data_IF_293308847937
#
_entry.id   IF_293308847937
#
_cell.length_a   1.000
_cell.length_b   1.000
_cell.length_c   1.000
_cell.angle_alpha   90.00
_cell.angle_beta   90.00
_cell.angle_gamma   90.00
#
_symmetry.space_group_name_H-M   'P 1'
#
loop_
_entity.id
_entity.type
_entity.pdbx_description
1 polymer ?
#
# COMPACT_ATOMS: atom_id res chain seq x y z
N UNK A 1 23.50 15.02 11.11
CA UNK A 1 22.28 15.37 12.11
C UNK A 1 21.65 14.16 13.03
N UNK A 2 21.11 14.16 14.13
CA UNK A 2 20.59 13.67 15.00
C UNK A 2 19.55 13.40 15.22
N UNK A 3 18.93 12.21 15.15
CA UNK A 3 17.46 11.29 15.35
C UNK A 3 17.19 10.39 16.55
N UNK A 4 16.18 10.42 16.92
CA UNK A 4 15.81 8.98 17.62
C UNK A 4 15.31 7.84 16.95
N UNK A 5 15.14 8.21 15.33
CA UNK A 5 14.47 7.31 14.93
C UNK A 5 15.11 7.44 13.29
N UNK A 6 15.39 6.64 12.29
CA UNK A 6 16.10 6.95 11.08
C UNK A 6 15.42 5.62 9.86
N UNK A 7 14.22 6.06 9.20
CA UNK A 7 13.45 5.11 8.80
C UNK A 7 13.91 4.63 6.94
N UNK A 8 13.94 4.01 6.16
CA UNK A 8 14.87 3.58 4.87
C UNK A 8 13.44 3.29 4.30
N UNK A 9 12.69 4.36 3.58
CA UNK A 9 11.35 3.82 2.35
C UNK A 9 10.35 4.60 2.88
N UNK A 10 10.24 5.42 1.99
CA UNK A 10 8.66 6.50 2.20
C UNK A 10 7.55 6.00 2.03
N UNK A 11 7.52 4.27 1.88
CA UNK A 11 6.38 3.42 1.54
C UNK A 11 5.17 3.70 2.68
N UNK A 12 4.21 2.54 2.35
CA UNK A 12 3.07 2.66 3.56
C UNK A 12 3.54 2.26 5.00
N UNK A 13 4.58 0.97 4.85
CA UNK A 13 5.41 0.67 6.11
C UNK A 13 6.15 1.80 7.10
N UNK A 14 6.74 2.35 5.95
CA UNK A 14 7.64 3.42 6.60
C UNK A 14 7.23 4.52 6.61
N UNK A 15 6.24 4.79 6.35
CA UNK A 15 5.23 6.20 7.07
C UNK A 15 4.17 5.64 8.07
N UNK A 16 3.89 4.67 8.10
CA UNK A 16 3.04 4.18 9.11
C UNK A 16 3.77 4.05 10.56
N UNK A 17 4.90 3.52 10.55
CA UNK A 17 5.83 3.69 11.49
C UNK A 17 6.41 5.14 11.89
N UNK A 18 6.79 5.69 11.28
CA UNK A 18 6.97 7.07 11.43
C UNK A 18 6.19 7.96 11.86
N UNK A 19 4.86 7.92 11.33
CA UNK A 19 3.57 8.81 12.54
C UNK A 19 3.98 7.41 13.69
N UNK A 20 3.65 6.84 13.77
CA UNK A 20 3.43 6.11 15.23
C UNK A 20 4.40 6.32 16.01
N UNK A 21 5.91 6.51 15.64
CA UNK A 21 6.90 7.02 16.31
C UNK A 21 6.87 8.41 16.98
N UNK A 22 6.83 9.44 15.81
CA UNK A 22 6.32 10.66 15.97
C UNK A 22 5.03 11.37 17.02
N UNK A 23 3.96 10.78 16.66
CA UNK A 23 3.17 10.90 17.96
C UNK A 23 3.52 10.75 19.43
N UNK A 24 4.46 9.72 19.57
CA UNK A 24 4.84 9.14 20.54
C UNK A 24 6.18 10.42 21.05
N UNK A 25 6.44 11.33 20.28
CA UNK A 25 7.61 12.43 20.49
C UNK A 25 8.76 12.10 20.07
N UNK A 26 8.77 11.41 19.65
CA UNK A 26 10.62 10.76 18.92
C UNK A 26 11.07 11.58 17.29
N UNK A 27 12.03 11.93 17.38
CA UNK A 27 12.46 13.16 16.26
C UNK A 27 12.71 11.86 15.18
N UNK A 28 12.05 11.63 14.13
CA UNK A 28 12.03 10.70 12.76
C UNK A 28 12.53 11.49 12.15
N UNK A 29 12.98 10.37 11.00
CA UNK A 29 13.47 10.80 9.27
C UNK A 29 12.98 10.13 8.22
N UNK A 30 12.55 10.70 7.71
CA UNK A 30 12.06 8.91 6.34
C UNK A 30 13.04 9.02 5.11
N UNK A 31 14.42 8.25 4.49
CA UNK A 31 14.88 8.69 3.53
C UNK A 31 14.35 7.82 2.94
N UNK A 32 13.86 8.75 1.44
CA UNK A 32 12.82 7.92 -0.08
C UNK A 32 13.63 8.26 -0.94
N UNK A 33 13.98 7.14 -1.61
CA UNK A 33 14.91 7.09 -3.02
C UNK A 33 13.96 7.88 -4.17
N UNK A 34 12.78 7.18 -4.24
CA UNK A 34 11.63 7.41 -5.56
C UNK A 34 10.45 7.98 -4.67
N UNK A 35 9.36 7.62 -6.08
CA UNK A 35 7.91 7.73 -5.37
C UNK A 35 7.41 6.58 -4.89
N UNK A 36 6.48 6.39 -3.99
CA UNK A 36 5.67 5.44 -2.87
C UNK A 36 5.12 3.81 -4.00
N UNK A 37 5.37 3.05 -3.97
CA UNK A 37 4.61 1.75 -4.12
C UNK A 37 2.83 2.10 -4.26
N UNK A 38 2.46 2.60 -3.25
CA UNK A 38 1.16 3.34 -3.73
C UNK A 38 0.97 3.91 -4.22
N UNK A 39 1.39 4.17 -5.69
CA UNK A 39 1.03 5.16 -6.62
C UNK A 39 0.47 3.67 -7.31
N UNK A 40 0.65 2.71 -7.34
CA UNK A 40 0.53 1.31 -8.11
C UNK A 40 -0.73 0.61 -7.49
N UNK A 41 -1.02 0.93 -6.16
CA UNK A 41 -2.32 0.63 -5.60
C UNK A 41 -3.24 0.98 -6.04
N UNK A 42 -4.41 -0.39 -5.89
CA UNK A 42 -6.29 -0.28 -6.02
C UNK A 42 -6.17 0.53 -4.97
N UNK A 43 -5.96 1.61 -3.69
CA UNK A 43 -6.29 2.29 -2.72
C UNK A 43 -6.93 1.31 -1.74
N UNK A 44 -7.44 -0.31 -1.94
CA UNK A 44 -7.90 -0.89 -1.23
C UNK A 44 -6.54 -1.92 -0.68
N UNK A 45 -6.97 -1.59 0.73
CA UNK A 45 -5.51 -2.39 1.49
C UNK A 45 -6.35 -3.71 1.91
N UNK A 46 -5.40 -5.06 1.75
CA UNK A 46 -5.57 -6.12 2.65
C UNK A 46 -4.88 -6.41 3.40
N UNK A 47 -5.53 -7.56 4.09
CA UNK A 47 -4.86 -8.02 5.33
C UNK A 47 -4.48 -9.74 5.43
N UNK A 48 -5.10 -10.72 5.18
CA UNK A 48 -4.72 -12.14 4.43
C UNK A 48 -5.87 -12.52 3.60
N UNK A 49 -6.00 -12.23 2.49
CA UNK A 49 -7.32 -12.93 1.42
C UNK A 49 -7.10 -14.80 1.25
N UNK A 50 -5.80 -14.93 1.33
CA UNK A 50 -5.79 -16.96 1.16
C UNK A 50 -4.43 -17.77 2.08
N UNK A 51 -4.79 -18.48 2.22
CA UNK A 51 -3.69 -19.16 2.85
C UNK A 51 -2.92 -19.65 1.64
N UNK A 52 -1.36 -19.90 2.00
CA UNK A 52 -0.81 -20.83 1.19
C UNK A 52 -0.86 -21.63 0.44
N UNK A 53 -1.66 -22.69 0.80
CA UNK A 53 -2.40 -23.52 -0.01
C UNK A 53 -3.13 -22.86 -0.70
N UNK A 54 -4.04 -21.84 -1.30
CA UNK A 54 -4.68 -20.78 -1.65
C UNK A 54 -6.35 -21.19 -1.56
N UNK A 55 -6.50 -21.95 -0.04
CA UNK A 55 -7.06 -21.64 0.68
C UNK A 55 -7.87 -20.17 0.62
N UNK A 56 -9.36 -19.88 0.81
CA UNK A 56 -10.05 -18.81 0.60
C UNK A 56 -9.98 -18.12 2.47
N UNK A 57 -9.72 -16.59 2.51
CA UNK A 57 -10.02 -16.26 3.74
C UNK A 57 -10.84 -15.12 4.02
N UNK A 58 -12.04 -15.55 4.52
CA UNK A 58 -13.00 -14.67 5.26
C UNK A 58 -12.30 -14.01 6.33
N UNK A 59 -12.46 -14.78 7.72
CA UNK A 59 -12.23 -14.07 9.04
C UNK A 59 -10.41 -13.96 8.83
N UNK A 60 -9.44 -13.26 8.56
CA UNK A 60 -8.08 -13.50 8.60
C UNK A 60 -7.43 -13.42 9.94
N UNK A 61 -8.41 -13.20 11.24
CA UNK A 61 -7.70 -13.17 12.81
C UNK A 61 -8.00 -14.95 12.42
N UNK A 62 -8.67 -15.85 12.50
CA UNK A 62 -9.20 -17.54 12.84
C UNK A 62 -8.04 -17.99 11.58
N UNK A 63 -7.66 -17.69 10.53
CA UNK A 63 -6.74 -18.34 9.53
C UNK A 63 -4.99 -18.30 10.04
N UNK A 64 -5.11 -17.44 11.05
CA UNK A 64 -3.82 -17.34 11.87
C UNK A 64 -2.79 -18.68 12.14
N UNK A 65 -3.90 -19.70 12.93
CA UNK A 65 -3.20 -20.89 13.55
C UNK A 65 -2.84 -21.79 12.34
N UNK A 66 -3.53 -21.29 11.18
CA UNK A 66 -3.38 -22.40 10.12
C UNK A 66 -1.94 -21.65 9.51
N UNK A 67 -1.81 -20.59 9.08
CA UNK A 67 -1.71 -20.13 8.97
C UNK A 67 0.28 -20.04 9.22
N UNK A 68 0.56 -20.61 10.37
CA UNK A 68 1.37 -20.40 11.13
C UNK A 68 2.04 -21.76 11.31
N UNK A 69 1.26 -22.60 11.02
CA UNK A 69 1.31 -24.40 10.73
C UNK A 69 2.18 -24.40 8.91
N UNK A 70 1.37 -23.24 8.36
CA UNK A 70 2.06 -23.63 6.87
C UNK A 70 2.88 -22.69 6.23
N UNK A 71 3.43 -21.82 6.91
CA UNK A 71 4.33 -20.62 6.71
C UNK A 71 5.19 -19.97 8.29
N UNK A 72 5.83 -21.12 8.82
CA UNK A 72 6.40 -20.61 10.05
C UNK A 72 6.99 -19.41 10.24
N UNK A 73 7.82 -18.74 8.91
CA UNK A 73 8.76 -17.71 8.80
C UNK A 73 7.63 -16.61 8.53
N UNK A 74 6.33 -17.07 8.39
CA UNK A 74 5.38 -15.62 7.73
C UNK A 74 5.40 -14.50 8.80
N UNK A 75 5.57 -13.25 8.29
CA UNK A 75 5.69 -11.88 9.45
C UNK A 75 4.50 -12.09 10.10
N UNK A 76 3.30 -12.62 10.16
CA UNK A 76 2.05 -12.67 10.92
C UNK A 76 2.57 -13.78 11.62
N UNK A 77 3.26 -14.53 11.37
CA UNK A 77 3.50 -16.12 12.29
C UNK A 77 4.90 -15.65 13.38
N UNK A 78 5.55 -15.12 12.58
CA UNK A 78 6.32 -14.58 13.80
C UNK A 78 6.02 -13.17 15.32
N UNK A 79 5.37 -12.58 14.28
CA UNK A 79 4.65 -11.50 15.55
C UNK A 79 3.94 -11.85 16.69
N UNK A 80 3.26 -13.14 15.67
CA UNK A 80 1.99 -14.28 16.87
C UNK A 80 0.91 -13.50 16.85
N UNK A 81 0.03 -13.82 17.00
CA UNK A 81 -1.49 -13.74 16.46
C UNK A 81 -2.04 -12.82 17.44
N UNK A 82 -1.93 -12.42 18.59
CA UNK A 82 -2.10 -11.60 19.80
C UNK A 82 -2.08 -10.28 18.76
N UNK A 83 -0.42 -9.72 19.03
CA UNK A 83 0.13 -8.72 17.93
C UNK A 83 -0.36 -8.16 17.05
N UNK A 84 -0.98 -9.68 15.75
CA UNK A 84 -1.37 -9.09 14.67
C UNK A 84 -2.76 -8.86 14.69
N UNK A 85 -3.90 -9.15 15.63
CA UNK A 85 -4.68 -8.55 15.83
C UNK A 85 -4.64 -7.16 16.45
N UNK A 86 -4.05 -6.99 17.48
CA UNK A 86 -3.60 -5.53 18.21
C UNK A 86 -3.27 -4.99 17.06
N UNK A 87 -2.48 -5.07 16.37
CA UNK A 87 -1.82 -3.76 15.07
C UNK A 87 -2.69 -3.68 14.13
N UNK A 88 -3.54 -4.57 13.71
CA UNK A 88 -4.28 -4.34 12.64
C UNK A 88 -5.78 -3.36 13.50
N UNK A 89 -6.34 -3.44 14.30
CA UNK A 89 -7.29 -2.73 14.82
C UNK A 89 -6.43 -1.06 15.43
N UNK A 90 -4.88 -1.37 15.56
CA UNK A 90 -4.01 0.20 15.68
C UNK A 90 -4.21 0.69 14.32
N UNK A 91 -4.27 -0.52 13.07
CA UNK A 91 -3.64 0.25 11.72
C UNK A 91 -5.06 0.89 11.58
N UNK A 92 -6.40 0.20 11.44
CA UNK A 92 -7.66 1.23 11.44
C UNK A 92 -7.79 2.77 11.97
N UNK A 93 -7.21 2.33 13.47
CA UNK A 93 -7.26 3.65 14.30
C UNK A 93 -6.36 4.78 13.64
N UNK A 94 -5.08 4.49 13.16
CA UNK A 94 -4.10 5.46 12.62
C UNK A 94 -4.92 5.53 11.59
N UNK A 95 -5.49 5.15 10.49
CA UNK A 95 -5.53 5.51 9.11
C UNK A 95 -7.12 6.37 9.29
N UNK A 96 -7.85 6.00 10.30
CA UNK A 96 -8.76 6.99 11.27
C UNK A 96 -8.31 8.52 11.51
N UNK A 97 -7.07 8.54 12.78
CA UNK A 97 -6.65 9.55 12.84
C UNK A 97 -5.63 10.53 11.64
N UNK A 98 -5.04 10.05 10.37
CA UNK A 98 -4.82 10.59 9.11
C UNK A 98 -6.25 11.39 8.40
N UNK A 99 -7.45 10.80 9.06
CA UNK A 99 -8.37 11.66 8.26
C UNK A 99 -8.75 11.02 6.99
N UNK A 100 -7.89 9.55 6.87
CA UNK A 100 -8.19 8.16 5.51
C UNK A 100 -9.30 7.78 5.83
N UNK A 101 -10.71 7.76 5.26
CA UNK A 101 -11.87 6.96 5.84
C UNK A 101 -12.10 5.70 4.64
N UNK A 102 -11.96 4.47 5.06
CA UNK A 102 -12.20 3.49 4.55
C UNK A 102 -13.38 2.98 5.19
N UNK A 103 -14.09 1.65 4.50
CA UNK A 103 -14.66 0.85 4.91
C UNK A 103 -14.24 -0.41 5.23
N UNK A 104 -14.32 -1.11 5.67
CA UNK A 104 -13.92 -2.81 6.13
C UNK A 104 -13.82 -2.90 7.91
N UNK A 105 -13.06 -4.24 8.16
CA UNK A 105 -12.84 -4.55 9.38
C UNK A 105 -11.21 -5.47 9.30
N UNK A 106 -10.85 -5.10 10.25
CA UNK A 106 -9.59 -6.30 10.70
C UNK A 106 -10.25 -8.06 10.67
N UNK A 107 -11.62 -7.75 11.33
CA UNK A 107 -12.35 -8.58 11.47
C UNK A 107 -12.76 -9.81 10.46
N UNK A 108 -13.05 -9.09 9.37
CA UNK A 108 -13.59 -9.95 8.27
C UNK A 108 -13.23 -9.14 6.84
N UNK A 109 -12.87 -9.45 6.00
CA UNK A 109 -12.58 -9.53 4.72
C UNK A 109 -14.14 -9.21 4.04
N UNK A 110 -14.22 -7.87 3.06
CA UNK A 110 -14.86 -8.13 2.29
C UNK A 110 -14.65 -7.79 0.80
N UNK A 111 -15.92 -8.20 0.03
CA UNK A 111 -15.25 -8.58 -1.58
C UNK A 111 -15.17 -7.06 -2.09
N UNK A 112 -14.10 -6.46 -2.62
CA UNK A 112 -14.41 -5.67 -3.84
C UNK A 112 -14.70 -5.41 -4.86
N UNK A 113 -15.06 -4.76 -6.06
CA UNK A 113 -15.27 -4.88 -7.58
C UNK A 113 -13.81 -4.39 -7.55
N UNK A 114 -13.02 -5.04 -8.69
CA UNK A 114 -11.94 -5.17 -8.96
C UNK A 114 -11.47 -4.08 -10.56
N UNK A 115 -11.02 -3.36 -11.21
CA UNK A 115 -11.11 -3.02 -12.60
C UNK A 115 -11.06 -3.66 -13.77
N UNK A 116 -11.30 -4.93 -13.20
CA UNK A 116 -11.83 -5.78 -14.44
C UNK A 116 -13.28 -6.74 -13.57
N UNK A 117 -14.15 -5.78 -12.72
CA UNK A 117 -15.60 -6.01 -12.62
C UNK A 117 -15.69 -7.45 -11.88
N UNK A 118 -14.41 -8.02 -11.58
CA UNK A 118 -14.79 -9.30 -10.46
C UNK A 118 -14.26 -8.69 -9.15
N UNK A 119 -14.86 -10.00 -8.48
CA UNK A 119 -14.52 -9.45 -6.88
C UNK A 119 -13.16 -10.48 -6.29
N UNK A 120 -13.25 -9.75 -5.61
CA UNK A 120 -11.70 -9.56 -4.62
C UNK A 120 -11.74 -9.33 -3.27
N UNK A 121 -11.30 -10.33 -2.26
CA UNK A 121 -11.43 -10.16 -0.94
C UNK A 121 -10.28 -9.23 -0.52
N UNK A 122 -10.37 -8.45 0.50
CA UNK A 122 -9.95 -7.21 1.17
C UNK A 122 -10.09 -7.02 2.50
N UNK A 123 -9.30 -5.89 3.27
CA UNK A 123 -9.55 -5.73 4.56
C UNK A 123 -10.37 -4.22 4.41
N UNK A 124 -9.65 -3.50 3.81
CA UNK A 124 -10.25 -2.03 4.12
C UNK A 124 -10.31 -1.27 2.43
N UNK A 125 -11.64 -0.94 2.18
CA UNK A 125 -11.75 -0.47 0.50
C UNK A 125 -11.93 1.07 0.99
N UNK A 126 -11.40 2.20 0.08
CA UNK A 126 -11.84 3.80 0.08
C UNK A 126 -13.76 3.44 -0.31
N UNK A 127 -14.47 4.16 0.41
CA UNK A 127 -16.02 4.48 0.23
C UNK A 127 -16.18 4.36 -1.13
N UNK A 128 -16.16 5.18 -2.23
CA UNK A 128 -15.98 5.16 -3.24
C UNK A 128 -15.79 3.90 -4.27
N UNK A 129 -15.18 2.63 -3.68
CA UNK A 129 -14.62 1.64 -3.73
C UNK A 129 -15.98 0.73 -4.14
N UNK A 130 -17.00 0.04 -5.20
CA UNK A 130 -17.87 -0.66 -4.67
C UNK A 130 -17.48 -2.10 -4.39
N UNK A 131 -18.29 -2.28 -3.21
CA UNK A 131 -18.32 -3.73 -2.51
C UNK A 131 -19.69 -4.83 -2.64
N UNK A 132 -19.22 -5.83 -2.79
CA UNK A 132 -19.88 -6.96 -2.98
C UNK A 132 -21.03 -7.64 -1.28
N UNK A 133 -22.29 -8.14 -1.99
CA UNK A 133 -23.21 -8.52 -2.76
C UNK A 133 -23.71 -6.83 -3.60
N UNK A 134 -23.85 -6.54 -4.15
CA UNK A 134 -24.10 -5.55 -5.17
C UNK A 134 -25.44 -5.30 -4.94
N UNK A 135 -26.24 -4.16 -4.53
CA UNK A 135 -27.18 -4.43 -4.66
C UNK A 135 -28.67 -3.75 -5.70
N UNK A 136 -27.61 -3.36 -7.02
CA UNK A 136 -28.40 -3.01 -8.32
C UNK A 136 -28.53 -4.07 -8.99
N UNK A 137 -29.39 -3.66 -9.69
CA UNK A 137 -30.14 -4.56 -10.79
C UNK A 137 -29.32 -4.25 -12.42
N UNK A 138 -29.54 -2.60 -12.31
CA UNK A 138 -28.73 -2.26 -13.40
C UNK A 138 -28.04 -0.87 -13.37
N UNK A 139 -26.43 -1.49 -14.00
CA UNK A 139 -25.41 -0.42 -13.75
C UNK A 139 -25.04 0.18 -15.07
N UNK A 140 -24.79 0.82 -15.11
CA UNK A 140 -23.92 2.13 -16.14
C UNK A 140 -22.61 1.76 -16.22
N UNK A 141 -21.85 1.31 -16.74
CA UNK A 141 -20.13 1.45 -16.60
C UNK A 141 -19.90 2.51 -17.82
N UNK A 142 -19.76 3.64 -17.12
CA UNK A 142 -19.24 5.00 -17.54
C UNK A 142 -17.40 5.24 -18.06
N UNK A 143 -16.93 4.93 -19.54
CA UNK A 143 -15.62 4.80 -19.65
C UNK A 143 -15.37 6.50 -19.97
N UNK A 144 -14.16 6.80 -20.48
CA UNK A 144 -13.89 8.42 -20.44
C UNK A 144 -13.37 8.02 -22.10
N UNK A 145 -13.90 9.36 -23.04
CA UNK A 145 -13.66 8.98 -24.33
C UNK A 145 -12.17 9.21 -24.41
N UNK A 146 -11.63 8.03 -24.69
CA UNK A 146 -9.87 7.80 -25.36
C UNK A 146 -9.02 7.29 -24.34
N UNK A 147 -9.54 7.27 -22.68
CA UNK A 147 -8.50 6.73 -21.44
C UNK A 147 -8.33 5.27 -21.84
N UNK A 148 -7.38 5.18 -21.89
CA UNK A 148 -6.82 3.69 -22.26
C UNK A 148 -6.70 2.60 -21.02
N UNK A 149 -6.27 3.45 -19.82
CA UNK A 149 -6.11 2.94 -18.31
C UNK A 149 -7.79 2.53 -17.55
N UNK A 150 -8.78 2.32 -17.97
CA UNK A 150 -10.04 1.99 -17.91
C UNK A 150 -10.42 1.00 -19.02
N UNK A 151 -11.09 -0.24 -19.20
CA UNK A 151 -12.09 -0.78 -20.14
C UNK A 151 -13.31 -0.89 -19.82
N UNK A 152 -14.64 0.11 -19.92
CA UNK A 152 -15.94 0.13 -19.14
C UNK A 152 -16.25 -1.60 -19.96
N UNK A 153 -16.29 -2.32 -20.81
CA UNK A 153 -16.61 -3.52 -22.06
C UNK A 153 -16.20 -4.79 -21.29
N UNK A 154 -14.83 -4.51 -20.52
CA UNK A 154 -14.24 -5.83 -19.44
C UNK A 154 -15.15 -5.85 -18.07
N UNK A 155 -15.37 -4.51 -18.10
CA UNK A 155 -16.08 -4.64 -16.45
C UNK A 155 -17.77 -5.27 -16.69
N UNK A 156 -18.48 -4.71 -17.80
CA UNK A 156 -19.71 -4.89 -18.30
C UNK A 156 -19.79 -6.23 -18.53
N UNK A 157 -18.90 -7.12 -19.19
CA UNK A 157 -18.52 -8.43 -19.16
C UNK A 157 -18.92 -9.35 -17.77
N UNK A 158 -18.26 -8.72 -17.21
CA UNK A 158 -17.48 -9.20 -15.39
C UNK A 158 -19.11 -9.74 -14.88
N UNK A 159 -19.38 -8.14 -15.00
CA UNK A 159 -20.82 -7.82 -14.07
C UNK A 159 -21.76 -8.27 -14.59
N UNK A 160 -21.73 -8.59 -15.63
CA UNK A 160 -23.17 -9.40 -16.45
C UNK A 160 -23.34 -10.79 -16.12
N UNK A 161 -21.91 -11.27 -15.86
CA UNK A 161 -22.03 -12.93 -15.45
C UNK A 161 -22.49 -13.09 -13.87
N UNK A 162 -22.56 -12.32 -13.32
CA UNK A 162 -23.36 -11.88 -12.14
C UNK A 162 -25.10 -11.77 -12.06
N UNK A 163 -25.27 -11.99 -13.00
CA UNK A 163 -26.85 -11.70 -13.58
C UNK A 163 -27.57 -10.23 -12.91
N UNK A 164 -26.42 -9.19 -13.13
CA UNK A 164 -26.62 -7.41 -13.41
C UNK A 164 -26.75 -7.45 -15.20
N UNK A 165 -28.04 -6.16 -15.16
CA UNK A 165 -27.99 -5.86 -16.64
C UNK A 165 -26.73 -4.68 -16.16
N UNK A 166 -26.21 -4.98 -17.34
CA UNK A 166 -25.06 -3.66 -17.28
C UNK A 166 -24.88 -3.05 -19.21
N UNK A 167 -25.28 -1.86 -18.52
CA UNK A 167 -24.73 -0.92 -20.05
C UNK A 167 -23.22 -0.42 -20.25
N UNK A 168 -22.99 -0.06 -21.23
CA UNK A 168 -21.64 0.77 -21.41
C UNK A 168 -22.30 2.18 -21.75
N UNK A 169 -21.30 3.11 -21.30
CA UNK A 169 -21.95 4.83 -21.76
C UNK A 169 -20.14 5.33 -21.92
N UNK A 170 -20.51 6.17 -22.39
CA UNK A 170 -18.64 6.66 -23.08
C UNK A 170 -18.91 8.71 -22.40
N UNK A 171 -18.24 9.07 -21.20
CA UNK A 171 -17.97 10.37 -20.95
C UNK A 171 -16.95 11.08 -21.99
N UNK A 172 -17.30 12.20 -22.41
CA UNK A 172 -16.76 13.90 -23.56
C UNK A 172 -17.13 14.32 -22.90
N UNK A 173 -16.25 15.06 -21.87
CA UNK A 173 -15.59 16.26 -21.48
C UNK A 173 -14.58 17.46 -22.40
N UNK A 174 -15.08 18.49 -22.62
CA UNK A 174 -13.99 19.64 -24.02
C UNK A 174 -12.68 19.60 -22.55
N UNK A 175 -13.17 19.60 -21.57
CA UNK A 175 -11.84 20.03 -20.73
C UNK A 175 -11.02 19.16 -20.68
N UNK A 176 -11.03 17.71 -21.15
CA UNK A 176 -10.26 16.51 -21.30
C UNK A 176 -9.82 16.52 -22.76
N UNK A 177 -10.11 17.54 -23.31
CA UNK A 177 -9.25 17.87 -25.27
C UNK A 177 -8.15 18.00 -25.12
N UNK A 178 -7.36 19.17 -24.05
CA UNK A 178 -6.01 18.91 -24.23
C UNK A 178 -5.24 18.24 -23.91
N UNK A 179 -5.64 17.26 -23.14
CA UNK A 179 -4.75 15.75 -22.00
C UNK A 179 -4.69 15.11 -23.43
N UNK A 180 -5.95 14.67 -24.10
CA UNK A 180 -5.80 13.59 -25.11
C UNK A 180 -5.13 14.02 -26.22
N UNK A 181 -4.84 15.51 -26.61
CA UNK A 181 -3.96 15.82 -27.62
C UNK A 181 -2.60 14.78 -27.05
N UNK A 182 -2.54 14.12 -25.56
CA UNK A 182 -0.68 13.78 -25.56
C UNK A 182 -1.28 12.47 -24.66
N UNK A 183 -1.33 11.51 -25.18
CA UNK A 183 -1.31 10.30 -24.74
C UNK A 183 -0.68 9.65 -23.97
N UNK A 184 0.66 10.36 -23.29
CA UNK A 184 1.75 10.26 -22.18
C UNK A 184 0.95 10.91 -21.19
N UNK A 185 0.14 11.51 -21.36
CA UNK A 185 -0.52 13.16 -20.15
C UNK A 185 -2.01 12.46 -19.90
N UNK A 186 -2.41 11.93 -20.78
CA UNK A 186 -4.00 11.07 -20.38
C UNK A 186 -3.81 10.09 -19.70
N UNK A 187 -3.72 10.32 -18.41
CA UNK A 187 -3.65 9.25 -17.32
C UNK A 187 -4.52 9.72 -15.89
N UNK A 188 -4.94 8.75 -15.20
CA UNK A 188 -5.95 9.12 -14.29
C UNK A 188 -5.87 10.12 -13.09
N UNK A 189 -4.43 10.07 -12.99
CA UNK A 189 -4.10 11.41 -11.87
C UNK A 189 -4.01 13.02 -12.57
N UNK A 190 -3.60 13.17 -13.89
CA UNK A 190 -3.91 14.38 -14.50
C UNK A 190 -5.31 14.51 -14.96
N UNK A 191 -6.30 13.40 -15.28
CA UNK A 191 -7.89 13.64 -15.07
C UNK A 191 -8.13 14.16 -14.39
N UNK A 192 -7.78 13.39 -12.54
CA UNK A 192 -8.40 13.96 -11.54
C UNK A 192 -8.12 15.50 -11.44
N UNK A 193 -6.86 16.11 -11.94
CA UNK A 193 -6.41 17.52 -11.37
C UNK A 193 -7.53 18.13 -12.12
N UNK A 194 -8.09 17.70 -13.05
CA UNK A 194 -8.82 18.70 -13.93
C UNK A 194 -10.27 18.33 -13.57
N UNK A 195 -11.01 17.12 -13.15
CA UNK A 195 -11.91 17.05 -13.14
C UNK A 195 -12.50 17.82 -11.30
N UNK A 196 -11.09 17.71 -10.79
CA UNK A 196 -11.46 18.29 -9.24
C UNK A 196 -11.92 19.70 -9.64
N UNK A 197 -11.86 20.34 -10.49
CA UNK A 197 -12.00 21.82 -10.41
C UNK A 197 -13.56 22.04 -10.50
N UNK A 198 -13.80 23.11 -9.03
CA UNK A 198 -15.29 23.35 -9.28
C UNK A 198 -16.05 23.55 -10.29
N UNK A 199 -15.37 24.20 -11.54
CA UNK A 199 -16.12 24.50 -12.86
C UNK A 199 -16.39 23.24 -13.32
N UNK A 200 -15.32 22.32 -13.76
CA UNK A 200 -15.30 21.13 -14.25
C UNK A 200 -16.04 20.35 -13.72
N UNK A 201 -16.69 20.03 -12.40
CA UNK A 201 -17.52 19.13 -11.93
C UNK A 201 -18.90 19.38 -12.33
N UNK A 202 -19.46 20.62 -12.21
CA UNK A 202 -20.60 21.14 -12.67
C UNK A 202 -20.81 20.38 -14.37
N UNK A 203 -19.81 20.52 -15.14
CA UNK A 203 -19.86 20.14 -15.98
C UNK A 203 -20.17 18.19 -16.52
N UNK A 204 -18.95 17.61 -15.61
CA UNK A 204 -19.49 16.49 -14.80
C UNK A 204 -20.69 15.67 -14.84
N UNK A 205 -21.29 16.85 -13.66
CA UNK A 205 -22.32 16.17 -13.04
C UNK A 205 -23.51 16.44 -14.22
N UNK A 206 -23.97 17.25 -15.12
CA UNK A 206 -24.59 16.95 -15.95
C UNK A 206 -24.79 16.34 -17.43
N UNK A 207 -23.43 15.82 -17.33
CA UNK A 207 -23.52 15.07 -18.30
C UNK A 207 -23.67 13.60 -17.91
N UNK A 208 -23.05 13.31 -16.41
CA UNK A 208 -23.36 12.15 -16.05
C UNK A 208 -24.91 11.90 -15.29
N UNK A 209 -25.73 12.75 -15.19
CA UNK A 209 -27.01 12.91 -15.22
C UNK A 209 -27.58 12.88 -16.65
N UNK A 210 -27.26 12.90 -17.54
CA UNK A 210 -27.70 12.15 -18.90
C UNK A 210 -27.62 10.73 -18.75
N UNK A 211 -26.27 10.38 -18.27
CA UNK A 211 -25.99 9.06 -18.42
C UNK A 211 -26.76 7.94 -17.01
N UNK A 212 -27.16 8.74 -16.49
CA UNK A 212 -27.90 7.98 -15.33
C UNK A 212 -29.30 7.56 -15.64
N UNK A 213 -29.92 7.82 -16.84
CA UNK A 213 -30.95 7.36 -17.37
C UNK A 213 -31.23 5.72 -17.05
N UNK A 214 -32.29 5.24 -16.44
CA UNK A 214 -32.86 4.05 -16.33
C UNK A 214 -31.64 3.01 -15.87
N UNK A 215 -30.85 3.54 -14.61
CA UNK A 215 -29.83 2.96 -14.24
C UNK A 215 -29.75 2.95 -12.51
N UNK A 216 -29.85 1.93 -12.13
CA UNK A 216 -29.56 1.95 -10.24
C UNK A 216 -28.31 2.23 -9.84
N UNK A 217 -27.12 2.40 -10.48
CA UNK A 217 -25.72 3.35 -9.95
C UNK A 217 -25.10 3.51 -11.43
N UNK A 218 -24.07 4.06 -10.98
CA UNK A 218 -22.70 4.42 -12.09
C UNK A 218 -21.76 3.91 -11.86
N UNK A 219 -21.08 3.41 -12.39
CA UNK A 219 -19.69 2.85 -12.09
C UNK A 219 -18.38 3.82 -12.97
N UNK A 220 -17.35 4.21 -12.35
CA UNK A 220 -16.73 5.63 -13.17
C UNK A 220 -15.11 4.94 -13.33
N UNK A 221 -14.34 5.12 -13.81
CA UNK A 221 -13.09 5.10 -13.26
C UNK A 221 -12.66 6.14 -12.54
N UNK A 222 -11.76 6.11 -11.31
CA UNK A 222 -11.19 6.77 -10.00
C UNK A 222 -10.12 7.75 -10.78
N UNK A 223 -10.87 8.75 -11.20
CA UNK A 223 -10.45 9.80 -11.91
C UNK A 223 -11.16 11.12 -11.18
N UNK A 224 -11.06 10.68 -10.05
CA UNK A 224 -11.65 12.13 -8.69
C UNK A 224 -11.16 11.71 -7.81
N UNK A 225 -10.72 13.06 -6.97
CA UNK A 225 -10.69 13.25 -5.65
C UNK A 225 -9.03 12.89 -5.72
N UNK A 226 -7.93 13.45 -5.81
CA UNK A 226 -6.97 13.73 -5.83
C UNK A 226 -5.95 13.73 -4.80
N UNK A 227 -6.56 14.87 -3.85
CA UNK A 227 -6.24 15.06 -2.71
C UNK A 227 -7.12 14.60 -1.14
N UNK A 228 -8.13 14.58 -1.26
CA UNK A 228 -9.45 14.06 -0.80
C UNK A 228 -10.67 13.52 -1.54
N UNK A 229 -11.80 13.23 -1.11
CA UNK A 229 -12.53 12.16 -1.30
C UNK A 229 -13.61 13.46 -1.18
N UNK A 230 -13.51 14.79 -1.12
CA UNK A 230 -14.48 15.93 -1.83
C UNK A 230 -15.18 15.89 -2.69
N UNK A 231 -14.35 16.15 -4.09
CA UNK A 231 -14.79 15.97 -5.28
C UNK A 231 -15.96 15.19 -6.11
N UNK A 232 -15.15 13.46 -5.41
CA UNK A 232 -16.31 12.34 -5.44
C UNK A 232 -17.14 12.68 -4.75
N UNK A 233 -17.35 13.29 -3.16
CA UNK A 233 -18.99 13.25 -2.28
C UNK A 233 -19.73 14.69 -3.05
N UNK A 234 -19.08 15.67 -4.03
CA UNK A 234 -19.61 16.70 -4.71
C UNK A 234 -20.80 16.17 -5.44
N UNK A 235 -19.94 15.70 -6.15
CA UNK A 235 -20.44 14.98 -7.92
C UNK A 235 -21.64 14.14 -7.42
N UNK A 236 -21.25 12.95 -6.09
CA UNK A 236 -22.09 11.90 -5.92
C UNK A 236 -23.29 12.34 -5.12
N UNK A 237 -23.42 13.40 -4.70
CA UNK A 237 -24.73 14.10 -4.31
C UNK A 237 -25.74 14.54 -5.28
N UNK A 238 -24.99 15.11 -6.10
CA UNK A 238 -25.93 15.30 -7.15
C UNK A 238 -26.34 14.98 -8.02
N UNK A 239 -25.99 13.29 -7.90
CA UNK A 239 -26.62 12.80 -9.02
C UNK A 239 -27.78 12.20 -8.52
N UNK A 240 -28.61 11.66 -9.33
CA UNK A 240 -30.04 10.53 -8.96
C UNK A 240 -29.89 9.17 -8.65
N UNK A 241 -28.79 8.66 -8.92
CA UNK A 241 -28.14 7.37 -8.47
C UNK A 241 -26.89 7.20 -7.58
N UNK A 242 -25.88 6.04 -6.95
CA UNK A 242 -24.87 6.27 -6.47
C UNK A 242 -24.03 6.17 -7.63
N UNK A 243 -22.93 7.14 -7.03
CA UNK A 243 -21.42 7.28 -8.28
C UNK A 243 -20.33 6.31 -7.16
N UNK A 244 -20.15 5.08 -8.02
CA UNK A 244 -18.85 4.23 -7.77
C UNK A 244 -17.81 4.27 -8.53
N UNK A 245 -16.67 4.24 -8.04
CA UNK A 245 -14.96 4.40 -8.93
C UNK A 245 -14.79 3.37 -8.65
N UNK A 246 -13.99 2.69 -9.84
CA UNK A 246 -13.07 1.75 -10.02
C UNK A 246 -12.02 1.84 -10.47
N UNK A 247 -10.67 1.18 -9.52
CA UNK A 247 -9.54 1.84 -9.52
C UNK A 247 -9.02 1.74 -10.94
N UNK A 248 -8.13 2.38 -11.35
CA UNK A 248 -7.54 2.37 -13.21
C UNK A 248 -5.77 1.60 -12.94
N UNK A 249 -5.34 1.69 -14.32
CA UNK A 249 -3.94 1.22 -14.24
C UNK A 249 -3.06 2.41 -13.40
N UNK A 250 -2.40 2.17 -13.18
CA UNK A 250 -1.48 3.58 -12.60
C UNK A 250 -0.79 4.11 -13.09
N UNK A 251 -0.84 5.55 -12.91
CA UNK A 251 -0.58 5.97 -11.33
C UNK A 251 -2.17 5.92 -11.21
N UNK A 252 -2.21 5.23 -10.20
CA UNK A 252 -3.22 5.45 -9.06
C UNK A 252 -3.77 6.50 -8.26
N UNK A 253 -4.67 7.14 -8.42
CA UNK A 253 -5.71 8.70 -7.62
C UNK A 253 -6.05 8.01 -6.30
N UNK A 254 -6.19 6.45 -6.25
CA UNK A 254 -7.17 6.59 -4.98
C UNK A 254 -5.35 5.57 -3.77
N UNK A 255 -4.60 4.82 -4.58
CA UNK A 255 -3.10 5.31 -3.89
C UNK A 255 -2.07 6.34 -4.08
N UNK A 256 -2.40 6.91 -4.65
CA UNK A 256 -1.47 8.73 -4.63
C UNK A 256 -1.91 9.68 -3.34
N UNK A 257 -3.40 9.12 -3.03
CA UNK A 257 -4.17 10.43 -2.12
C UNK A 257 -3.86 9.52 -0.69
N UNK A 258 -3.96 8.21 -0.42
CA UNK A 258 -3.58 7.81 0.45
C UNK A 258 -2.13 7.58 1.04
N UNK A 259 -0.72 8.03 0.28
CA UNK A 259 0.18 8.42 0.70
C UNK A 259 0.23 9.94 0.91
N UNK A 260 -0.16 11.11 -0.03
CA UNK A 260 -0.33 11.80 0.33
C UNK A 260 -1.05 12.41 1.63
N UNK A 261 -1.82 11.98 2.40
CA UNK A 261 -2.49 11.35 3.50
C UNK A 261 -1.56 11.30 4.59
N UNK A 262 -0.78 10.10 4.26
CA UNK A 262 0.15 9.57 6.01
C UNK A 262 1.05 10.59 5.39
N UNK A 263 1.67 10.96 4.47
CA UNK A 263 2.92 12.22 4.42
C UNK A 263 2.52 13.22 5.21
N UNK A 264 1.57 13.94 5.02
CA UNK A 264 0.97 15.46 5.45
C UNK A 264 0.84 14.93 6.79
N UNK A 265 0.36 13.52 7.57
CA UNK A 265 0.33 13.08 8.90
C UNK A 265 1.88 13.39 9.09
N UNK A 266 2.50 12.91 8.64
CA UNK A 266 3.94 12.78 9.55
C UNK A 266 4.40 13.97 9.72
N UNK A 267 4.47 14.53 8.41
CA UNK A 267 5.15 16.22 8.32
C UNK A 267 4.12 16.73 9.39
N UNK A 268 3.04 16.73 10.07
CA UNK A 268 2.48 17.53 10.54
C UNK A 268 3.07 17.43 12.53
N UNK A 269 3.48 15.92 12.35
CA UNK A 269 4.09 15.30 13.46
C UNK A 269 5.69 15.91 14.00
N UNK A 270 5.85 16.67 12.52
CA UNK A 270 7.59 17.50 12.98
C UNK A 270 8.35 16.32 12.46
N UNK A 271 8.14 15.22 11.64
CA UNK A 271 8.39 14.41 10.96
C UNK A 271 9.42 15.23 9.67
N UNK A 272 10.33 14.70 9.45
CA UNK A 272 11.52 14.71 8.33
C UNK A 272 11.27 14.31 7.24
N UNK A 273 10.39 14.70 6.06
CA UNK A 273 11.34 13.51 4.88
C UNK A 273 11.92 14.05 4.01
N UNK A 274 12.99 13.20 3.76
CA UNK A 274 14.23 13.61 2.67
C UNK A 274 13.96 12.70 1.05
N UNK A 275 13.18 13.24 0.61
CA UNK A 275 12.55 12.69 -1.38
C UNK A 275 13.50 12.68 -1.75
N UNK A 276 13.89 11.79 -2.85
CA UNK A 276 15.04 11.88 -3.76
C UNK A 276 16.54 11.37 -2.75
N UNK A 277 16.24 10.73 -2.20
CA UNK A 277 17.54 10.70 -1.57
C UNK A 277 17.54 9.28 -1.27
N UNK A 278 18.76 8.23 -1.44
CA UNK A 278 19.32 7.41 -1.00
C UNK A 278 20.37 7.10 -0.30
N UNK A 279 20.20 6.29 0.67
CA UNK A 279 21.24 5.52 1.38
C UNK A 279 22.47 5.02 0.63
N UNK A 280 24.07 5.48 0.81
CA UNK A 280 24.93 4.82 -0.04
C UNK A 280 26.08 4.67 0.23
N UNK A 281 25.84 4.53 1.89
CA UNK A 281 27.02 4.05 2.66
C UNK A 281 26.62 3.32 3.85
N UNK A 282 26.80 2.98 4.87
CA UNK A 282 26.22 2.79 6.41
C UNK A 282 27.92 2.22 7.53
N UNK A 283 27.78 2.97 8.21
CA UNK A 283 28.86 2.40 9.26
C UNK A 283 28.27 1.72 10.36
N UNK A 284 29.04 0.65 11.00
CA UNK A 284 28.57 -0.21 11.89
C UNK A 284 29.66 -0.25 12.90
N UNK A 285 29.36 -0.37 14.12
CA UNK A 285 30.30 -0.55 15.22
C UNK A 285 29.69 -1.40 16.40
N UNK A 286 30.46 -2.39 16.89
CA UNK A 286 30.15 -3.12 17.84
C UNK A 286 28.32 -3.69 17.69
N UNK A 287 28.57 -4.40 16.76
CA UNK A 287 26.71 -5.07 16.25
C UNK A 287 25.80 -3.60 16.05
N UNK A 288 25.98 -2.35 16.49
CA UNK A 288 25.29 -1.38 16.45
C UNK A 288 25.58 -0.57 15.16
N UNK A 289 24.49 0.39 13.98
CA UNK A 289 24.90 1.31 12.83
C UNK A 289 25.11 2.55 13.86
N UNK A 290 26.08 3.55 13.71
CA UNK A 290 26.54 4.17 13.76
C UNK A 290 26.50 5.59 13.57
N UNK A 291 26.35 5.19 11.94
CA UNK A 291 25.96 6.49 10.79
C UNK A 291 25.14 5.61 9.98
N UNK A 292 25.02 6.89 9.12
CA UNK A 292 24.00 6.40 7.83
C UNK A 292 24.38 7.71 6.61
N UNK A 293 25.16 7.18 5.68
CA UNK A 293 25.21 8.15 4.74
C UNK A 293 24.45 8.53 3.30
N UNK A 294 24.18 9.61 2.55
CA UNK A 294 22.89 9.41 2.02
C UNK A 294 23.58 10.17 0.91
N UNK A 295 22.95 10.30 -0.42
CA UNK A 295 23.42 10.86 -1.64
C UNK A 295 23.95 12.26 -1.81
N UNK A 296 22.58 12.98 -1.16
CA UNK A 296 22.27 14.11 -0.48
C UNK A 296 23.18 14.46 1.16
N UNK A 297 24.17 14.05 1.42
CA UNK A 297 24.58 13.56 2.80
C UNK A 297 25.45 13.13 2.48
N UNK A 298 26.69 13.29 1.73
CA UNK A 298 27.25 12.31 1.71
C UNK A 298 29.01 12.53 3.01
N UNK A 299 28.98 14.18 3.06
CA UNK A 299 30.21 14.40 4.08
C UNK A 299 29.27 14.47 5.44
N UNK A 300 28.17 14.44 5.83
CA UNK A 300 27.06 15.16 7.37
C UNK A 300 26.85 13.57 7.10
N UNK A 301 27.17 12.48 8.22
CA UNK A 301 26.19 11.64 8.18
C UNK A 301 25.03 11.83 9.45
N UNK A 302 24.08 11.13 9.07
CA UNK A 302 22.63 11.00 9.38
C UNK A 302 22.71 9.79 10.37
N UNK A 303 22.82 9.95 11.89
CA UNK A 303 22.89 9.11 13.07
C UNK A 303 21.48 9.41 13.72
N UNK A 304 20.89 7.85 14.26
CA UNK A 304 19.88 7.59 14.89
C UNK A 304 19.84 6.70 16.28
N UNK A 305 19.33 6.84 17.33
CA UNK A 305 19.30 5.72 17.78
C UNK A 305 19.06 4.53 17.42
N UNK A 306 17.72 4.38 16.59
CA UNK A 306 17.60 3.34 15.88
C UNK A 306 17.46 3.61 14.56
N UNK A 307 17.34 2.58 13.57
CA UNK A 307 17.57 2.32 12.58
C UNK A 307 15.72 1.54 11.96
N UNK A 308 15.31 1.70 10.68
CA UNK A 308 14.29 0.80 10.29
C UNK A 308 14.36 0.84 8.68
N UNK A 309 14.57 -0.14 8.48
CA UNK A 309 14.53 -0.66 7.17
C UNK A 309 13.02 -1.05 5.99
N UNK A 310 12.68 -0.10 5.69
CA UNK A 310 11.54 -0.09 4.90
C UNK A 310 11.77 0.01 3.53
N UNK A 311 12.39 -0.35 2.59
CA UNK A 311 12.80 -0.01 1.66
C UNK A 311 11.66 -0.72 0.60
N UNK A 312 11.56 -1.64 0.42
CA UNK A 312 10.31 -2.20 -0.26
C UNK A 312 11.11 -3.39 -1.12
N UNK A 313 10.30 -4.38 -1.80
CA UNK A 313 10.85 -5.28 -2.32
C UNK A 313 12.10 -4.82 -3.71
N UNK A 314 11.43 -5.87 -4.69
CA UNK A 314 12.44 -5.92 -6.03
C UNK A 314 11.75 -3.76 -6.89
N UNK A 315 10.68 -3.90 -6.55
CA UNK A 315 10.20 -3.08 -7.71
C UNK A 315 10.31 -1.55 -7.14
N UNK A 316 10.34 -1.62 -5.61
CA UNK A 316 11.48 -0.12 -5.19
C UNK A 316 12.42 -0.44 -4.82
N UNK A 317 13.52 -1.30 -5.37
CA UNK A 317 14.96 -1.58 -5.71
C UNK A 317 15.70 -1.24 -4.03
N UNK A 318 14.76 -2.40 -2.74
CA UNK A 318 14.98 -2.93 -1.51
C UNK A 318 15.71 -4.06 -1.70
N UNK A 319 15.00 -4.85 -2.49
CA UNK A 319 16.05 -5.85 -3.10
C UNK A 319 16.65 -5.91 -4.07
N UNK A 320 17.93 -6.52 -4.65
CA UNK A 320 18.40 -6.63 -5.54
C UNK A 320 18.64 -8.26 -6.29
N UNK A 321 17.97 -8.58 -7.52
CA UNK A 321 18.25 -9.68 -8.03
C UNK A 321 19.46 -9.76 -9.38
N UNK A 322 20.48 -10.51 -8.87
CA UNK A 322 21.92 -10.79 -9.85
C UNK A 322 22.09 -12.15 -10.63
N UNK A 323 23.03 -12.40 -11.68
CA UNK A 323 23.38 -13.61 -11.84
C UNK A 323 23.67 -14.35 -10.29
N UNK A 324 24.38 -13.16 -9.62
CA UNK A 324 25.13 -14.26 -7.99
C UNK A 324 23.74 -14.46 -7.14
N UNK A 325 22.57 -13.99 -7.49
CA UNK A 325 21.79 -14.14 -6.36
C UNK A 325 20.88 -13.00 -6.08
N UNK A 326 20.42 -13.06 -5.08
CA UNK A 326 19.24 -12.01 -4.34
C UNK A 326 19.90 -11.17 -2.95
N UNK A 327 20.27 -9.85 -3.07
CA UNK A 327 20.37 -9.43 -1.99
C UNK A 327 19.81 -8.20 -1.33
N UNK A 328 20.14 -7.71 0.07
CA UNK A 328 19.61 -6.67 0.32
C UNK A 328 21.06 -5.27 0.19
N UNK A 329 20.84 -3.96 -0.56
CA UNK A 329 21.86 -3.15 -1.09
C UNK A 329 22.42 -2.33 0.23
N UNK A 330 21.68 -1.75 0.89
CA UNK A 330 22.46 -0.82 2.29
C UNK A 330 22.70 -1.21 3.50
N UNK A 331 22.42 -2.55 3.41
CA UNK A 331 23.12 -2.91 5.03
C UNK A 331 24.01 -4.60 4.51
N UNK A 332 23.64 -5.15 3.32
CA UNK A 332 23.91 -6.33 3.60
C UNK A 332 23.42 -7.70 4.21
N UNK A 333 22.37 -7.92 4.33
CA UNK A 333 21.57 -8.51 5.33
C UNK A 333 21.22 -9.79 4.97
N UNK A 334 21.06 -10.86 5.95
CA UNK A 334 21.19 -12.08 5.69
C UNK A 334 19.63 -12.46 4.57
N UNK A 335 19.53 -12.78 3.69
CA UNK A 335 18.54 -13.05 2.78
C UNK A 335 17.95 -14.41 2.72
N UNK A 336 16.64 -14.75 3.04
CA UNK A 336 16.05 -16.02 2.47
C UNK A 336 15.15 -15.61 1.20
N UNK A 337 15.75 -16.81 0.57
CA UNK A 337 15.54 -17.09 -0.94
C UNK A 337 15.49 -18.64 -1.46
N UNK A 338 14.78 -18.81 -2.68
CA UNK A 338 15.14 -20.05 -3.11
C UNK A 338 16.84 -19.96 -3.42
N UNK A 339 17.41 -20.93 -3.34
CA UNK A 339 19.01 -21.10 -3.46
C UNK A 339 19.26 -21.19 -4.66
N UNK A 340 18.82 -22.01 -5.74
CA UNK A 340 19.12 -22.04 -6.84
C UNK A 340 17.72 -21.27 -7.77
N UNK A 341 18.61 -20.49 -9.01
CA UNK A 341 17.92 -19.36 -9.74
C UNK A 341 16.85 -20.26 -10.75
N UNK A 342 16.97 -20.73 -10.95
CA UNK A 342 15.92 -21.71 -11.70
C UNK A 342 14.63 -22.18 -10.74
N UNK A 343 14.69 -22.30 -9.28
CA UNK A 343 13.63 -22.05 -8.46
C UNK A 343 12.76 -20.80 -8.19
N UNK A 344 13.54 -19.63 -8.67
CA UNK A 344 12.90 -18.52 -8.65
C UNK A 344 11.16 -18.40 -9.22
N UNK A 345 11.13 -18.68 -9.98
CA UNK A 345 9.95 -18.98 -10.72
C UNK A 345 9.43 -20.20 -11.39
N UNK A 346 8.15 -20.34 -11.31
CA UNK A 346 7.57 -21.45 -11.90
C UNK A 346 7.18 -20.97 -13.56
N UNK A 347 6.89 -22.02 -14.18
CA UNK A 347 6.55 -22.00 -15.81
C UNK A 347 5.03 -21.27 -15.79
N UNK A 348 3.97 -21.64 -15.57
CA UNK A 348 3.41 -20.98 -15.25
C UNK A 348 3.34 -19.77 -14.70
N UNK A 349 2.82 -18.49 -15.40
CA UNK A 349 2.96 -17.30 -15.19
C UNK A 349 2.01 -16.74 -13.60
N UNK A 350 0.47 -17.81 -14.09
CA UNK A 350 -0.43 -17.25 -12.85
C UNK A 350 -0.20 -18.19 -11.79
N UNK A 351 0.32 -19.02 -11.53
CA UNK A 351 1.03 -19.63 -10.39
C UNK A 351 1.41 -18.94 -9.25
N UNK A 352 1.84 -19.12 -8.08
CA UNK A 352 2.39 -18.63 -7.28
C UNK A 352 4.02 -18.65 -7.39
N UNK A 353 4.46 -17.35 -7.11
CA UNK A 353 5.75 -17.37 -7.88
C UNK A 353 6.80 -17.14 -6.63
N UNK A 354 8.14 -18.11 -6.27
CA UNK A 354 8.62 -18.60 -5.45
C UNK A 354 9.73 -17.06 -4.91
N UNK A 355 9.92 -16.49 -6.11
CA UNK A 355 10.63 -15.16 -5.40
C UNK A 355 9.63 -14.11 -5.14
N UNK A 356 8.37 -14.05 -5.07
CA UNK A 356 7.89 -13.44 -3.86
C UNK A 356 7.58 -12.90 -2.85
N UNK A 357 8.34 -14.52 -2.21
CA UNK A 357 8.53 -14.74 -0.97
C UNK A 357 9.98 -14.27 -0.37
N UNK A 358 11.02 -14.18 -1.53
CA UNK A 358 12.33 -14.20 -0.87
C UNK A 358 12.14 -12.57 0.02
N UNK A 359 13.24 -12.63 0.41
CA UNK A 359 13.43 -11.03 1.56
C UNK A 359 14.02 -11.47 2.51
N UNK A 360 14.67 -10.07 3.26
CA UNK A 360 14.81 -10.12 4.73
C UNK A 360 14.72 -11.42 5.58
N UNK A 361 15.47 -11.92 5.85
CA UNK A 361 15.09 -12.72 6.94
C UNK A 361 15.31 -11.84 8.61
N UNK A 362 14.45 -12.23 9.50
CA UNK A 362 13.92 -11.86 10.46
C UNK A 362 13.83 -12.71 12.17
N UNK A 363 14.21 -12.25 13.06
CA UNK A 363 13.69 -12.69 14.07
C UNK A 363 12.20 -12.31 14.82
N UNK A 364 11.44 -12.97 15.94
CA UNK A 364 10.16 -12.57 16.24
C UNK A 364 10.14 -11.09 16.84
N UNK A 365 11.45 -10.75 17.04
CA UNK A 365 11.24 -8.67 17.32
C UNK A 365 11.95 -8.06 15.95
N UNK A 366 11.55 -8.74 14.67
CA UNK A 366 11.98 -8.19 13.44
C UNK A 366 13.23 -7.34 13.43
N UNK A 367 14.29 -7.82 14.29
CA UNK A 367 15.67 -7.60 13.60
C UNK A 367 16.35 -8.87 12.95
N UNK A 368 16.47 -8.07 11.73
CA UNK A 368 17.73 -8.41 11.03
C UNK A 368 19.18 -8.81 11.19
N UNK A 369 19.43 -9.94 10.44
CA UNK A 369 20.91 -10.47 10.81
C UNK A 369 21.80 -10.02 9.47
N UNK A 370 23.24 -10.46 9.87
CA UNK A 370 24.00 -10.19 8.54
C UNK A 370 25.03 -11.11 8.89
N UNK A 371 25.64 -12.32 8.26
CA UNK A 371 26.61 -13.32 8.58
C UNK A 371 25.75 -13.80 9.68
N UNK A 372 24.58 -13.91 9.91
CA UNK A 372 24.26 -14.71 11.47
C UNK A 372 24.32 -13.70 12.63
N UNK A 373 24.86 -12.51 12.61
CA UNK A 373 24.75 -11.81 13.80
C UNK A 373 23.77 -10.80 13.64
N UNK A 374 23.12 -10.92 14.94
CA UNK A 374 22.13 -9.71 14.72
C UNK A 374 22.38 -8.24 15.07
N UNK A 375 21.83 -7.15 14.41
CA UNK A 375 22.35 -5.65 14.15
C UNK A 375 21.37 -5.47 15.23
N UNK A 376 21.59 -5.03 16.44
CA UNK A 376 21.03 -4.68 17.67
C UNK A 376 20.05 -3.14 17.30
N UNK A 377 20.38 -1.96 16.95
CA UNK A 377 19.71 -0.94 16.95
C UNK A 377 18.96 -0.60 15.48
N UNK A 378 18.87 -1.86 14.58
CA UNK A 378 18.15 -2.36 13.20
C UNK A 378 16.76 -3.09 13.58
N UNK A 379 15.57 -2.69 12.73
CA UNK A 379 14.61 -3.48 12.52
C UNK A 379 14.13 -3.43 10.49
N UNK A 380 13.23 -4.37 10.40
CA UNK A 380 13.34 -4.53 9.14
C UNK A 380 11.76 -4.42 8.85
N UNK A 381 10.92 -4.31 8.20
CA UNK A 381 9.58 -3.92 8.04
C UNK A 381 8.94 -3.60 6.56
N UNK A 382 7.56 -4.56 6.67
CA UNK A 382 6.95 -4.62 5.26
C UNK A 382 7.53 -5.33 4.03
N UNK A 383 7.15 -4.87 2.86
CA UNK A 383 7.41 -5.98 1.50
C UNK A 383 9.18 -6.34 1.00
N UNK A 384 10.16 -5.94 2.05
CA UNK A 384 11.78 -6.12 1.79
C UNK A 384 11.63 -7.06 3.15
N UNK A 385 10.53 -7.78 3.91
CA UNK A 385 10.85 -9.20 4.67
C UNK A 385 10.66 -10.33 3.54
N UNK A 386 11.46 -11.36 4.50
CA UNK A 386 10.90 -12.74 3.84
C UNK A 386 9.33 -13.19 4.04
N UNK A 387 8.84 -15.05 3.52
CA UNK A 387 8.35 -15.83 3.95
C UNK A 387 6.56 -15.60 3.75
N UNK A 388 6.60 -14.57 2.88
CA UNK A 388 4.99 -14.15 2.48
C UNK A 388 5.05 -14.18 0.69
N UNK A 389 3.81 -14.15 0.10
CA UNK A 389 3.59 -13.58 -1.39
C UNK A 389 2.29 -12.48 -0.92
N UNK A 390 2.67 -11.61 -1.41
CA UNK A 390 1.55 -10.33 -0.96
C UNK A 390 0.90 -10.29 -2.15
N UNK A 391 0.71 -10.70 -3.07
CA UNK A 391 0.03 -11.09 -4.09
C UNK A 391 -0.85 -12.42 -4.23
N UNK A 392 -0.53 -13.41 -3.82
CA UNK A 392 -1.10 -14.77 -3.44
C UNK A 392 -2.24 -14.43 -2.36
N UNK A 393 -1.58 -14.58 -1.44
CA UNK A 393 -2.15 -14.84 0.31
C UNK A 393 -2.80 -13.29 0.19
N UNK A 394 -2.59 -12.02 -0.75
CA UNK A 394 -3.66 -10.71 -0.07
C UNK A 394 -3.37 -10.39 1.30
N UNK A 395 -1.92 -10.38 1.54
CA UNK A 395 -1.47 -9.29 2.53
C UNK A 395 -0.42 -8.36 3.04
N UNK A 396 0.11 -7.80 1.32
CA UNK A 396 1.13 -6.65 1.38
C UNK A 396 1.12 -5.56 2.29
N UNK A 397 -0.56 -5.23 2.62
CA UNK A 397 -0.96 -4.05 3.27
C UNK A 397 -0.79 -4.24 4.52
N UNK A 398 -1.39 -5.46 5.08
CA UNK A 398 -1.31 -5.82 6.52
C UNK A 398 0.05 -5.94 7.03
N UNK A 399 0.45 -6.60 6.49
CA UNK A 399 2.17 -7.34 6.77
C UNK A 399 3.08 -5.77 6.93
N UNK A 400 2.53 -5.01 6.34
CA UNK A 400 3.52 -3.58 5.95
C UNK A 400 3.02 -2.79 7.48
N UNK A 401 1.63 -2.56 7.27
CA UNK A 401 0.77 -2.34 8.48
C UNK A 401 1.36 -2.44 10.09
N UNK A 402 0.78 -3.61 10.16
CA UNK A 402 0.74 -4.36 11.22
C UNK A 402 2.75 -4.48 11.94
N UNK A 403 3.60 -4.77 10.83
CA UNK A 403 4.72 -4.72 10.70
C UNK A 403 5.90 -3.73 11.53
N UNK A 404 5.22 -2.53 10.68
CA UNK A 404 5.32 -0.95 11.34
C UNK A 404 4.94 -0.74 12.67
N UNK A 405 3.70 -1.40 13.20
CA UNK A 405 3.37 -0.83 14.14
C UNK A 405 3.86 -1.54 15.66
N UNK A 406 4.55 -2.98 15.14
CA UNK A 406 5.17 -3.86 16.10
C UNK A 406 6.09 -3.35 16.64
N UNK A 407 6.99 -2.73 15.18
CA UNK A 407 8.75 -2.54 15.30
C UNK A 407 8.56 -1.20 16.36
N UNK A 408 7.45 -0.15 15.82
CA UNK A 408 7.36 1.14 16.10
C UNK A 408 6.62 0.90 17.88
N UNK A 409 6.42 -0.45 18.26
CA UNK A 409 5.95 -0.25 19.72
C UNK A 409 7.28 -1.12 20.43
N UNK A 410 8.13 -1.94 19.67
CA UNK A 410 9.67 -2.53 20.52
C UNK A 410 10.05 -1.13 20.70
N UNK A 411 10.62 -0.24 19.55
CA UNK A 411 11.48 1.22 19.99
C UNK A 411 11.02 1.75 21.18
N UNK A 412 9.57 2.28 21.05
CA UNK A 412 8.83 2.84 22.17
C UNK A 412 9.26 2.28 23.91
N UNK A 413 9.11 0.98 23.73
CA UNK A 413 9.51 0.20 24.76
C UNK A 413 11.24 0.45 25.21
N UNK A 414 11.90 0.28 24.42
CA UNK A 414 13.05 0.25 24.89
C UNK A 414 13.68 1.49 25.56
N UNK A 415 13.08 2.67 24.98
CA UNK A 415 13.16 4.18 25.28
C UNK A 415 12.60 4.29 26.53
N UNK A 416 11.67 3.55 27.32
CA UNK A 416 10.92 3.57 28.35
C UNK A 416 11.81 3.06 29.29
N UNK A 417 12.23 1.90 29.03
CA UNK A 417 13.26 1.42 30.16
C UNK A 417 14.37 1.81 30.09
N UNK A 418 15.14 2.92 28.88
CA UNK A 418 15.93 3.65 29.48
C UNK A 418 16.19 4.72 30.04
N UNK A 419 14.52 5.23 30.29
CA UNK A 419 14.56 6.04 31.17
C UNK A 419 14.24 5.79 32.76
N UNK A 420 13.78 4.83 33.17
CA UNK A 420 13.82 4.05 34.56
C UNK A 420 14.97 3.51 34.78
N UNK A 421 15.81 2.71 34.13
CA UNK A 421 17.08 2.37 34.54
C UNK A 421 18.28 3.39 34.62
N UNK A 422 17.96 4.92 34.64
CA UNK A 422 18.66 6.42 34.90
C UNK A 422 18.37 7.12 35.80
#
# INVERSE_FOLDING_TARGET
>A
MKFDSLIIGGGLAGLVCGIRLAEAGLRCAIVSRGQSALHFSSGSLDLLAELPDGTPVNSPLDALAALKLQAPEHPYSLMGAQNVQRFAMESEALLARCHITLTGSYKQNHQRITPLGIERATWLSPMEIPVAPLPWKHITVVGIAGFLDFQPELVAGSLAENHINVKTAELTLPALDTLRNNPSEFRAANIARVLDMPEQQRLLIDELKTLAHDTDALFLPACLGSEDDKAWQAVSRELPCPLRLLPTLPPSVLGMRLYHQLRRRFQQLNGIMMPGDAVVRTETQLQNISAIFTRNHAEVPLRANHYVLASGSFFSNGLEAKFSGIREPVFGLDICAPAEREAWCKEDFFSPQPYLQAGVAVDKHFHPARAGQRIENLYAIGSVLAGFDPLQQGCGAGVSMTGALHVAQRILESQGAAHESA
#
